data_IF_682176351205
#
_entry.id   IF_682176351205
#
_cell.length_a   1.000
_cell.length_b   1.000
_cell.length_c   1.000
_cell.angle_alpha   90.00
_cell.angle_beta   90.00
_cell.angle_gamma   90.00
#
_symmetry.space_group_name_H-M   'P 1'
#
loop_
_entity.id
_entity.type
_entity.pdbx_description
1 polymer ?
#
# COMPACT_ATOMS: atom_id res chain seq x y z
N UNK A 1 10.94 -15.15 18.34
CA UNK A 1 10.71 -14.41 17.05
C UNK A 1 12.44 -13.95 16.57
N UNK A 2 12.51 -14.91 15.13
CA UNK A 2 13.44 -14.90 14.73
C UNK A 2 13.81 -13.20 14.14
N UNK A 3 15.03 -12.43 14.57
CA UNK A 3 15.66 -11.33 14.40
C UNK A 3 15.89 -11.57 13.12
N UNK A 4 15.40 -10.01 12.19
CA UNK A 4 15.69 -9.71 10.57
C UNK A 4 17.33 -10.07 10.60
N UNK A 5 17.44 -11.09 9.35
CA UNK A 5 18.94 -10.74 9.14
C UNK A 5 19.56 -9.55 8.56
N UNK A 6 20.76 -9.38 9.10
CA UNK A 6 21.50 -8.09 9.03
C UNK A 6 21.86 -7.77 8.00
N UNK A 7 21.61 -8.40 6.54
CA UNK A 7 21.63 -8.44 5.35
C UNK A 7 20.45 -7.80 4.57
N UNK A 8 19.55 -8.07 5.26
CA UNK A 8 18.03 -7.50 4.42
C UNK A 8 17.75 -6.14 5.71
N UNK A 9 18.64 -5.72 6.00
CA UNK A 9 18.57 -4.11 5.95
C UNK A 9 18.99 -3.14 5.55
N UNK A 10 18.71 -3.13 4.26
CA UNK A 10 19.41 -2.02 3.18
C UNK A 10 19.53 -0.58 3.75
N UNK A 11 20.69 -0.01 3.56
CA UNK A 11 21.12 1.21 3.24
C UNK A 11 20.94 1.88 1.85
N UNK A 12 20.50 2.77 2.44
CA UNK A 12 20.07 4.18 1.08
C UNK A 12 21.53 4.07 0.28
N UNK A 13 21.87 4.06 -1.09
CA UNK A 13 22.81 4.87 -1.89
C UNK A 13 22.88 5.82 -2.29
N UNK A 14 23.73 5.81 -3.20
CA UNK A 14 23.53 7.51 -4.22
C UNK A 14 22.66 7.14 -5.32
N UNK A 15 21.99 7.67 -5.87
CA UNK A 15 21.09 7.75 -6.74
C UNK A 15 19.63 6.63 -6.41
N UNK A 16 19.69 6.37 -5.16
CA UNK A 16 18.12 5.88 -4.79
C UNK A 16 17.33 6.63 -5.37
N UNK A 17 16.12 5.98 -5.68
CA UNK A 17 14.48 6.84 -6.20
C UNK A 17 13.80 6.31 -4.63
N UNK A 18 13.42 8.15 -4.57
CA UNK A 18 12.24 8.35 -3.50
C UNK A 18 10.82 8.98 -4.12
N UNK A 19 9.86 7.99 -3.59
CA UNK A 19 8.69 8.02 -4.13
C UNK A 19 7.61 7.63 -3.68
N UNK A 20 6.63 7.69 -3.29
CA UNK A 20 5.19 7.50 -2.45
C UNK A 20 4.52 5.97 -2.96
N UNK A 21 3.82 5.83 -2.64
CA UNK A 21 3.32 4.46 -3.17
C UNK A 21 2.57 4.44 -4.49
N UNK A 22 2.56 5.83 -5.16
CA UNK A 22 1.83 6.20 -6.27
C UNK A 22 3.09 5.67 -7.41
N UNK A 23 4.01 5.41 -6.71
CA UNK A 23 5.21 6.53 -7.67
C UNK A 23 5.56 7.47 -7.48
N UNK A 24 5.02 8.50 -7.70
CA UNK A 24 5.32 9.94 -7.30
C UNK A 24 6.26 10.31 -7.01
N UNK A 25 7.46 10.76 -7.30
CA UNK A 25 8.65 10.84 -6.83
C UNK A 25 8.70 12.26 -6.24
N UNK A 26 9.45 12.40 -4.67
CA UNK A 26 9.87 13.48 -3.59
C UNK A 26 11.17 13.24 -3.99
N UNK A 27 11.55 14.71 -3.11
CA UNK A 27 12.94 14.84 -2.49
C UNK A 27 12.62 13.99 -1.17
N UNK A 28 14.58 13.43 -0.62
CA UNK A 28 14.33 13.22 0.31
C UNK A 28 14.24 14.43 2.06
N UNK A 29 13.61 13.85 3.01
CA UNK A 29 13.30 15.27 3.47
C UNK A 29 14.64 15.43 4.52
N UNK A 30 15.81 14.82 4.32
CA UNK A 30 17.24 14.84 5.17
C UNK A 30 18.44 14.40 4.48
N UNK A 31 19.38 14.36 5.05
CA UNK A 31 20.51 13.32 4.46
C UNK A 31 20.11 11.93 4.14
N UNK A 32 20.67 11.20 3.36
CA UNK A 32 20.60 9.52 3.09
C UNK A 32 21.64 8.71 3.30
N UNK A 33 22.82 9.24 3.70
CA UNK A 33 24.12 8.81 3.65
C UNK A 33 23.91 8.10 5.24
N UNK A 34 24.05 6.52 5.38
CA UNK A 34 24.03 5.72 7.14
C UNK A 34 22.49 5.84 7.13
N UNK A 35 21.99 6.15 5.97
CA UNK A 35 19.94 5.56 6.56
C UNK A 35 19.39 4.34 6.32
N UNK A 36 18.13 4.10 6.08
CA UNK A 36 18.17 3.08 5.69
C UNK A 36 16.84 2.84 4.27
N UNK A 37 17.15 2.15 3.63
CA UNK A 37 15.74 2.05 2.60
C UNK A 37 14.53 1.54 2.82
N UNK A 38 12.89 2.04 2.46
CA UNK A 38 12.03 1.88 2.73
C UNK A 38 11.88 0.08 2.81
N UNK A 39 12.11 -0.43 1.75
CA UNK A 39 12.22 -2.13 1.85
C UNK A 39 12.78 -2.94 3.03
N UNK A 40 13.69 -2.23 4.03
CA UNK A 40 14.29 -2.74 5.04
C UNK A 40 13.10 -3.43 6.03
N UNK A 41 12.10 -1.99 6.30
CA UNK A 41 10.64 -2.22 6.33
C UNK A 41 9.73 -3.33 5.96
N UNK A 42 9.92 -4.18 4.51
CA UNK A 42 8.93 -4.86 4.01
C UNK A 42 9.81 -6.34 4.74
N UNK A 43 10.87 -6.34 4.67
CA UNK A 43 11.59 -7.29 5.27
C UNK A 43 11.31 -7.53 6.76
N UNK A 44 11.31 -6.69 7.58
CA UNK A 44 11.08 -6.82 9.02
C UNK A 44 9.70 -7.16 9.15
N UNK A 45 8.87 -6.42 8.45
CA UNK A 45 7.33 -7.17 8.32
C UNK A 45 6.80 -8.54 8.33
N UNK A 46 8.05 -9.09 7.19
CA UNK A 46 7.60 -10.71 6.53
C UNK A 46 8.42 -11.01 7.48
N UNK A 47 9.71 -11.00 8.48
CA UNK A 47 10.39 -11.59 9.77
C UNK A 47 9.59 -11.56 10.72
N UNK A 48 8.50 -10.26 11.01
CA UNK A 48 7.61 -10.33 12.28
C UNK A 48 6.65 -11.38 12.03
N UNK A 49 6.14 -11.78 10.84
CA UNK A 49 4.70 -12.33 10.79
C UNK A 49 5.15 -13.85 10.23
N UNK A 50 6.39 -14.09 10.72
CA UNK A 50 7.17 -15.28 10.48
C UNK A 50 6.46 -16.17 9.05
N UNK A 51 6.63 -14.89 8.24
CA UNK A 51 6.43 -15.47 6.58
C UNK A 51 7.16 -16.65 6.43
N UNK A 52 6.78 -17.30 5.11
CA UNK A 52 7.15 -18.74 4.62
C UNK A 52 8.31 -17.79 3.76
N UNK A 53 9.25 -18.43 3.42
CA UNK A 53 10.70 -18.05 3.18
C UNK A 53 10.81 -18.12 1.87
N UNK A 54 9.63 -18.65 0.77
CA UNK A 54 9.21 -18.25 -0.43
C UNK A 54 8.67 -17.18 -0.51
N UNK A 55 8.32 -16.39 0.42
CA UNK A 55 7.62 -15.23 0.08
C UNK A 55 8.85 -13.94 -0.03
N UNK A 56 9.97 -14.15 0.58
CA UNK A 56 11.35 -13.70 0.61
C UNK A 56 11.78 -13.69 -0.90
N UNK A 57 11.72 -15.03 -1.49
CA UNK A 57 12.12 -15.63 -2.41
C UNK A 57 11.58 -14.61 -4.05
N UNK A 58 9.76 -14.61 -3.82
CA UNK A 58 8.97 -13.78 -4.62
C UNK A 58 9.74 -12.28 -4.58
N UNK A 59 9.69 -11.81 -3.19
CA UNK A 59 10.19 -10.40 -3.39
C UNK A 59 11.58 -10.39 -4.29
N UNK A 60 12.84 -11.09 -4.34
CA UNK A 60 13.49 -11.01 -4.56
C UNK A 60 13.57 -11.22 -6.29
N UNK A 61 12.35 -12.14 -6.68
CA UNK A 61 12.08 -12.47 -7.87
C UNK A 61 11.77 -11.10 -8.76
N UNK A 62 10.49 -10.36 -7.92
CA UNK A 62 10.08 -8.86 -8.63
C UNK A 62 11.19 -8.05 -8.50
N UNK A 63 12.11 -8.04 -7.61
CA UNK A 63 12.99 -7.07 -7.62
C UNK A 63 14.67 -7.31 -8.66
N UNK A 64 14.73 -8.58 -8.78
CA UNK A 64 15.30 -8.68 -10.45
C UNK A 64 15.36 -9.00 -11.62
N UNK A 65 13.46 -8.89 -11.66
CA UNK A 65 13.10 -8.74 -12.57
C UNK A 65 12.13 -7.64 -13.21
N UNK A 66 12.39 -6.99 -12.48
CA UNK A 66 11.35 -5.52 -12.65
C UNK A 66 12.40 -4.04 -12.41
N UNK A 67 13.43 -4.77 -11.75
CA UNK A 67 14.50 -3.39 -11.08
C UNK A 67 14.18 -3.01 -9.57
N UNK A 68 15.01 -2.29 -8.76
CA UNK A 68 14.72 -1.74 -7.44
C UNK A 68 13.72 -0.67 -7.46
N UNK A 69 12.90 -0.62 -6.93
CA UNK A 69 12.26 0.79 -6.54
C UNK A 69 11.06 0.63 -8.09
N UNK A 70 10.69 -0.21 -8.64
CA UNK A 70 9.89 -0.55 -9.75
C UNK A 70 8.54 -0.71 -9.00
N UNK A 71 8.20 -1.73 -7.93
CA UNK A 71 7.18 -1.76 -7.37
C UNK A 71 6.56 -1.39 -6.06
N UNK A 72 5.49 -1.37 -5.74
CA UNK A 72 5.19 -1.07 -3.88
C UNK A 72 4.87 -2.31 -3.44
N UNK A 73 4.67 -2.18 -2.31
CA UNK A 73 4.17 -3.25 -1.38
C UNK A 73 3.62 -2.38 -0.31
N UNK A 74 2.89 -3.38 0.03
CA UNK A 74 1.39 -2.93 1.35
C UNK A 74 1.32 -3.93 2.54
N UNK A 75 1.92 -3.84 3.78
CA UNK A 75 2.09 -4.65 4.93
C UNK A 75 0.75 -4.09 5.12
N UNK A 76 -0.63 -5.16 5.01
CA UNK A 76 -1.85 -4.85 5.34
C UNK A 76 -1.91 -5.13 6.91
N UNK A 77 -2.84 -5.03 7.75
CA UNK A 77 -3.31 -6.06 8.96
C UNK A 77 -5.20 -6.18 8.91
N UNK A 78 -5.54 -7.18 9.10
CA UNK A 78 -6.85 -7.21 9.59
C UNK A 78 -6.78 -8.44 10.46
N UNK A 79 -7.93 -8.50 11.28
CA UNK A 79 -8.09 -9.12 12.30
C UNK A 79 -6.77 -10.08 12.81
N UNK A 80 -5.87 -9.06 13.34
CA UNK A 80 -4.60 -9.42 13.86
C UNK A 80 -3.63 -9.61 12.99
N UNK A 81 -4.16 -10.53 11.49
CA UNK A 81 -2.95 -11.03 10.65
C UNK A 81 -2.46 -10.39 9.69
N UNK A 82 -1.37 -10.08 9.09
CA UNK A 82 -0.24 -9.29 8.51
C UNK A 82 -0.79 -10.58 7.03
N UNK A 83 -0.67 -9.40 5.69
CA UNK A 83 -0.72 -9.67 4.78
C UNK A 83 -0.11 -8.95 4.08
N UNK A 84 0.60 -9.30 2.48
CA UNK A 84 1.42 -8.24 1.38
C UNK A 84 0.21 -8.38 0.36
N UNK A 85 0.01 -6.73 -0.42
CA UNK A 85 -0.25 -6.64 -1.58
C UNK A 85 1.26 -5.84 -2.33
N UNK A 86 1.39 -6.07 -3.35
CA UNK A 86 2.15 -5.64 -3.92
C UNK A 86 1.01 -5.41 -5.49
N UNK A 87 1.65 -3.77 -5.39
CA UNK A 87 1.21 -2.91 -6.68
C UNK A 87 1.86 -2.82 -8.21
N UNK A 88 1.71 -2.48 -8.76
CA UNK A 88 2.77 -2.57 -10.40
C UNK A 88 2.34 -1.12 -11.03
N UNK A 89 2.83 -0.29 -10.96
CA UNK A 89 2.13 1.09 -12.14
C UNK A 89 3.28 1.05 -12.82
N UNK A 90 2.44 1.38 -14.32
CA UNK A 90 2.90 2.04 -15.10
C UNK A 90 2.17 3.05 -15.79
N UNK A 91 2.32 4.21 -16.06
CA UNK A 91 1.98 5.09 -16.41
C UNK A 91 1.49 5.71 -17.85
N UNK A 92 2.38 4.70 -18.17
CA UNK A 92 2.77 4.65 -20.17
C UNK A 92 1.23 3.96 -20.79
N UNK A 93 0.70 3.27 -19.88
CA UNK A 93 -0.62 2.60 -19.99
C UNK A 93 -0.69 1.55 -21.60
N UNK A 94 -0.93 2.04 -22.10
CA UNK A 94 -1.17 1.03 -23.66
C UNK A 94 0.22 0.93 -23.79
N UNK A 95 1.28 1.82 -23.60
CA UNK A 95 2.97 1.49 -23.93
C UNK A 95 3.91 0.96 -22.40
N UNK A 96 3.10 0.58 -21.67
CA UNK A 96 3.77 -0.14 -20.35
C UNK A 96 4.59 -1.16 -20.80
N UNK A 97 5.46 -0.85 -19.59
CA UNK A 97 6.50 -2.12 -19.73
C UNK A 97 6.42 -2.91 -18.78
N UNK A 98 5.93 -2.41 -17.45
CA UNK A 98 5.37 -2.85 -16.54
C UNK A 98 3.88 -3.91 -16.71
N UNK A 99 3.84 -4.60 -17.27
CA UNK A 99 2.81 -5.74 -17.59
C UNK A 99 2.33 -6.84 -16.61
N UNK A 100 0.71 -6.57 -16.42
CA UNK A 100 0.46 -8.11 -15.66
C UNK A 100 1.05 -9.67 -16.31
N UNK A 101 1.38 -10.13 -17.89
CA UNK A 101 2.29 -10.64 -18.30
C UNK A 101 3.65 -11.00 -17.74
N UNK A 102 3.81 -9.63 -17.93
CA UNK A 102 5.48 -9.72 -17.23
C UNK A 102 5.50 -10.25 -16.12
N UNK A 103 4.93 -9.44 -14.58
CA UNK A 103 4.61 -9.70 -13.66
C UNK A 103 4.95 -11.16 -13.41
N UNK A 104 3.26 -11.82 -13.84
CA UNK A 104 3.17 -13.17 -13.80
C UNK A 104 4.39 -14.01 -14.66
N UNK A 105 4.67 -13.46 -15.38
CA UNK A 105 6.10 -14.26 -15.54
C UNK A 105 7.08 -14.23 -14.85
N UNK A 106 7.47 -13.55 -14.37
CA UNK A 106 8.33 -13.25 -13.10
C UNK A 106 7.93 -14.33 -11.91
N UNK A 107 6.38 -14.52 -11.83
CA UNK A 107 5.95 -15.26 -10.45
C UNK A 107 5.57 -16.73 -11.08
N UNK A 108 5.60 -17.00 -12.15
CA UNK A 108 5.54 -18.18 -12.73
C UNK A 108 6.26 -19.84 -12.04
N UNK A 109 7.39 -19.54 -11.79
CA UNK A 109 7.94 -20.44 -10.76
C UNK A 109 7.53 -20.40 -9.72
N UNK A 110 7.14 -20.04 -8.94
CA UNK A 110 6.32 -19.46 -7.45
C UNK A 110 4.92 -19.49 -7.46
N UNK A 111 3.98 -18.93 -8.29
CA UNK A 111 2.72 -19.08 -8.31
C UNK A 111 2.15 -19.76 -9.46
N UNK A 112 1.27 -21.09 -9.36
CA UNK A 112 0.68 -21.16 -10.75
C UNK A 112 -0.77 -19.91 -10.60
N UNK A 113 -0.56 -19.75 -11.88
CA UNK A 113 -2.15 -18.28 -12.04
C UNK A 113 -2.61 -18.66 -13.56
N UNK A 114 -3.63 -18.93 -13.54
CA UNK A 114 -4.47 -19.44 -14.52
C UNK A 114 -5.22 -18.10 -15.41
N UNK A 115 -5.58 -16.12 -14.45
CA UNK A 115 -6.17 -15.53 -15.10
C UNK A 115 -5.20 -14.69 -16.69
N UNK A 116 -6.17 -14.12 -16.97
CA UNK A 116 -6.03 -13.79 -18.45
C UNK A 116 -5.94 -12.18 -18.18
N UNK A 117 -5.90 -10.78 -18.60
CA UNK A 117 -6.15 -9.71 -19.13
C UNK A 117 -5.89 -9.35 -20.58
N UNK A 118 -6.47 -8.36 -20.86
CA UNK A 118 -6.18 -8.04 -22.29
C UNK A 118 -5.45 -6.72 -21.96
N UNK A 119 -4.14 -7.38 -22.17
CA UNK A 119 -2.95 -6.12 -22.44
C UNK A 119 -3.40 -4.75 -22.85
N UNK A 120 -4.37 -4.53 -24.42
CA UNK A 120 -4.89 -3.40 -25.16
C UNK A 120 -5.64 -2.45 -24.50
N UNK A 121 -6.14 -3.23 -22.84
CA UNK A 121 -6.79 -2.06 -22.00
C UNK A 121 -6.05 -1.13 -21.32
N UNK A 122 -6.41 -0.05 -20.92
CA UNK A 122 -5.58 1.42 -20.44
C UNK A 122 -5.68 1.40 -18.78
N UNK A 123 -5.69 0.29 -18.88
CA UNK A 123 -5.05 -0.17 -17.20
C UNK A 123 -3.72 0.95 -17.00
N UNK A 124 -3.32 1.58 -15.24
CA UNK A 124 -2.13 2.12 -15.30
C UNK A 124 -1.33 1.35 -14.36
N UNK A 125 -2.31 0.64 -13.27
CA UNK A 125 -1.91 -0.01 -12.46
C UNK A 125 -2.91 -1.40 -11.99
N UNK A 126 -1.87 -2.43 -11.67
CA UNK A 126 -2.56 -3.79 -10.95
C UNK A 126 -1.82 -4.06 -10.04
N UNK A 127 -2.47 -4.86 -9.19
CA UNK A 127 -1.85 -5.75 -7.63
C UNK A 127 -2.16 -7.19 -7.52
N UNK A 128 -1.75 -7.56 -6.58
CA UNK A 128 -2.05 -9.10 -6.61
C UNK A 128 -1.61 -9.34 -5.23
N UNK A 129 -2.52 -9.76 -3.74
CA UNK A 129 -2.30 -10.72 -2.54
C UNK A 129 -1.17 -11.16 -2.31
N UNK A 130 -0.14 -11.71 -1.76
CA UNK A 130 0.46 -12.53 -1.46
C UNK A 130 0.74 -12.44 -0.23
N UNK A 131 0.02 -14.04 0.30
CA UNK A 131 -0.01 -14.89 1.41
C UNK A 131 0.91 -16.14 1.58
N UNK A 132 1.39 -16.48 3.04
CA UNK A 132 1.67 -18.06 3.22
C UNK A 132 1.03 -19.26 2.53
N UNK A 133 -0.52 -18.87 2.11
CA UNK A 133 -0.77 -20.09 1.73
C UNK A 133 -0.73 -20.03 -0.05
N UNK A 134 -0.55 -19.19 -0.46
CA UNK A 134 -0.03 -18.67 -1.87
C UNK A 134 1.83 -18.99 -2.17
N UNK A 135 2.23 -18.66 -0.99
CA UNK A 135 3.74 -18.90 -0.72
C UNK A 135 3.89 -20.58 -0.95
N UNK A 136 3.01 -20.99 0.05
CA UNK A 136 3.49 -22.67 0.38
C UNK A 136 2.43 -23.48 -0.97
N UNK A 137 2.06 -22.69 -1.74
CA UNK A 137 1.20 -23.50 -2.76
C UNK A 137 -0.26 -24.42 -2.70
N UNK A 138 -0.73 -23.79 -1.30
CA UNK A 138 -2.16 -24.43 -0.81
C UNK A 138 -3.46 -24.09 -1.37
N UNK A 139 -2.94 -22.68 -2.12
CA UNK A 139 -3.98 -21.88 -3.13
C UNK A 139 -2.93 -21.33 -4.48
N UNK A 140 -3.42 -21.42 -5.53
CA UNK A 140 -3.31 -20.53 -6.41
C UNK A 140 -3.53 -18.83 -6.42
N UNK A 141 -2.88 -18.21 -7.59
CA UNK A 141 -3.39 -16.80 -8.12
C UNK A 141 -4.87 -16.65 -8.14
N UNK A 142 -5.74 -16.35 -7.41
CA UNK A 142 -7.12 -16.14 -7.93
C UNK A 142 -7.74 -15.16 -8.10
N UNK A 143 -6.87 -13.54 -8.08
CA UNK A 143 -7.72 -12.39 -8.16
C UNK A 143 -6.29 -11.25 -8.57
N UNK A 144 -6.77 -10.74 -9.67
CA UNK A 144 -5.85 -9.19 -9.40
C UNK A 144 -6.50 -8.19 -9.47
N UNK A 145 -6.13 -7.13 -8.93
CA UNK A 145 -7.07 -5.74 -8.59
C UNK A 145 -6.17 -4.95 -9.83
N UNK A 146 -7.65 -4.66 -10.62
CA UNK A 146 -7.04 -3.59 -11.83
C UNK A 146 -7.55 -2.46 -12.05
N UNK A 147 -6.50 -1.19 -12.18
CA UNK A 147 -6.69 0.14 -11.72
C UNK A 147 -6.72 0.84 -12.89
N UNK A 148 -7.70 1.43 -13.28
CA UNK A 148 -8.09 2.57 -14.48
C UNK A 148 -8.01 3.65 -13.78
N UNK A 149 -7.49 4.76 -14.99
CA UNK A 149 -7.95 6.08 -14.62
C UNK A 149 -9.18 6.73 -14.80
N UNK A 150 -9.57 7.58 -13.85
CA UNK A 150 -10.79 8.22 -14.05
C UNK A 150 -10.69 9.82 -14.08
N UNK A 151 -11.35 10.21 -15.34
CA UNK A 151 -10.72 11.65 -15.84
C UNK A 151 -11.60 12.60 -14.72
N UNK A 152 -11.34 13.91 -14.41
CA UNK A 152 -12.12 14.68 -13.61
C UNK A 152 -11.91 15.35 -11.84
N UNK A 153 -10.98 15.03 -11.23
CA UNK A 153 -9.85 15.30 -10.63
C UNK A 153 -8.71 16.31 -10.34
N UNK A 154 -8.98 17.17 -9.38
CA UNK A 154 -7.55 17.82 -9.70
C UNK A 154 -6.17 17.52 -9.29
N UNK A 155 -6.20 16.18 -8.25
CA UNK A 155 -4.63 15.18 -8.34
C UNK A 155 -4.98 14.33 -9.30
N UNK A 156 -5.86 13.60 -8.60
CA UNK A 156 -6.13 12.10 -9.49
C UNK A 156 -7.24 11.11 -8.82
N UNK A 157 -7.13 10.41 -9.98
CA UNK A 157 -8.65 9.30 -9.31
C UNK A 157 -8.86 8.12 -10.49
N UNK A 158 -9.74 6.99 -9.81
CA UNK A 158 -8.56 5.80 -10.24
C UNK A 158 -10.20 4.79 -10.19
N UNK A 159 -10.53 4.03 -10.57
CA UNK A 159 -11.58 2.97 -10.31
C UNK A 159 -10.57 1.72 -10.65
N UNK A 160 -10.87 0.91 -9.73
CA UNK A 160 -10.69 -0.22 -9.38
C UNK A 160 -11.77 -1.55 -9.39
N UNK A 161 -10.78 -2.38 -10.26
CA UNK A 161 -11.73 -3.79 -10.15
C UNK A 161 -11.28 -5.46 -9.98
N UNK A 162 -11.73 -5.80 -9.70
CA UNK A 162 -11.38 -7.21 -9.24
C UNK A 162 -11.33 -8.24 -10.45
N UNK A 163 -10.29 -8.73 -10.58
CA UNK A 163 -10.44 -9.86 -11.87
C UNK A 163 -10.64 -11.12 -11.17
N UNK A 164 -11.23 -11.99 -11.24
CA UNK A 164 -11.28 -13.35 -11.42
C UNK A 164 -11.41 -13.83 -12.32
N UNK A 165 -11.68 -16.05 -11.92
CA UNK A 165 -12.14 -16.35 -13.57
C UNK A 165 -13.54 -16.30 -13.90
N UNK A 166 -14.58 -15.86 -12.96
CA UNK A 166 -15.90 -15.16 -13.60
C UNK A 166 -16.03 -14.04 -14.02
N UNK A 167 -14.91 -12.78 -14.44
CA UNK A 167 -14.94 -11.86 -14.86
C UNK A 167 -14.45 -10.50 -14.22
N UNK A 168 -14.71 -9.37 -14.37
CA UNK A 168 -14.50 -8.10 -13.48
C UNK A 168 -15.46 -7.53 -13.14
N UNK A 169 -15.14 -7.68 -11.53
CA UNK A 169 -16.22 -6.53 -10.47
C UNK A 169 -15.50 -5.29 -9.99
N UNK A 170 -16.52 -4.37 -10.24
CA UNK A 170 -16.00 -2.85 -9.76
C UNK A 170 -15.82 -3.07 -8.30
N UNK A 171 -15.01 -2.78 -7.77
CA UNK A 171 -14.76 -2.71 -6.10
C UNK A 171 -14.79 -1.24 -5.83
N UNK A 172 -13.76 -0.74 -6.34
CA UNK A 172 -13.35 0.95 -5.19
C UNK A 172 -13.65 2.33 -6.25
N UNK A 173 -13.83 3.17 -6.01
CA UNK A 173 -13.80 4.59 -6.57
C UNK A 173 -12.67 5.55 -5.67
N UNK A 174 -11.53 5.72 -6.06
CA UNK A 174 -10.54 6.48 -5.57
C UNK A 174 -10.43 8.27 -5.72
N UNK A 175 -10.68 9.05 -5.05
CA UNK A 175 -10.49 10.22 -5.34
C UNK A 175 -9.16 10.85 -4.08
N UNK A 176 -8.19 11.41 -4.89
CA UNK A 176 -7.14 12.31 -4.58
C UNK A 176 -7.00 13.58 -4.60
N UNK A 177 -6.73 14.08 -3.21
CA UNK A 177 -6.36 15.35 -2.65
C UNK A 177 -5.65 16.18 -2.66
N UNK A 178 -4.89 17.39 -2.96
CA UNK A 178 -3.92 18.00 -1.96
C UNK A 178 -4.32 18.30 -0.37
N UNK A 179 -3.37 17.64 0.74
CA UNK A 179 -4.09 17.74 1.70
C UNK A 179 -3.97 19.16 2.25
N UNK A 180 -3.27 20.16 1.87
CA UNK A 180 -2.66 21.53 2.39
C UNK A 180 -3.90 22.24 1.73
N UNK A 181 -4.80 21.95 0.32
CA UNK A 181 -5.26 22.95 -0.05
C UNK A 181 -6.63 22.67 -0.66
N UNK A 182 -6.85 21.61 -0.06
CA UNK A 182 -8.54 20.86 -0.44
C UNK A 182 -8.87 20.41 0.40
N UNK A 183 -9.43 21.05 1.57
CA UNK A 183 -9.37 20.41 2.92
C UNK A 183 -11.09 19.90 3.26
N UNK A 184 -12.06 21.14 2.54
CA UNK A 184 -13.23 20.99 2.32
C UNK A 184 -13.54 19.78 1.76
N UNK A 185 -13.16 19.96 0.45
CA UNK A 185 -13.57 18.89 -0.65
C UNK A 185 -13.20 17.25 0.23
N UNK A 186 -12.03 17.30 0.77
CA UNK A 186 -11.45 15.69 1.42
C UNK A 186 -12.79 15.09 2.60
N UNK A 187 -12.71 16.78 3.32
CA UNK A 187 -14.60 16.46 4.38
C UNK A 187 -15.75 15.89 3.71
N UNK A 188 -15.92 16.79 2.25
CA UNK A 188 -16.84 16.83 2.37
C UNK A 188 -16.64 15.08 0.92
N UNK A 189 -16.16 14.73 0.89
CA UNK A 189 -15.77 13.58 -0.10
C UNK A 189 -15.82 12.11 1.17
N UNK A 190 -15.09 12.64 2.19
CA UNK A 190 -15.15 11.70 3.37
C UNK A 190 -16.73 10.97 3.81
N UNK A 191 -17.68 12.23 3.87
CA UNK A 191 -18.94 12.43 4.52
C UNK A 191 -19.74 11.70 3.06
N UNK A 192 -18.99 11.41 1.89
CA UNK A 192 -19.98 11.24 0.74
C UNK A 192 -19.59 9.55 0.78
N UNK A 193 -20.50 9.18 1.68
CA UNK A 193 -20.32 7.66 2.40
C UNK A 193 -21.93 6.71 2.15
N UNK A 194 -21.52 5.58 1.31
CA UNK A 194 -23.06 4.63 1.48
C UNK A 194 -23.11 3.90 3.06
N UNK A 195 -22.14 4.00 3.71
CA UNK A 195 -21.52 3.45 5.05
C UNK A 195 -21.31 3.81 6.55
N UNK A 196 -21.98 5.23 6.20
CA UNK A 196 -21.99 6.00 7.30
C UNK A 196 -22.71 6.49 7.80
N UNK A 197 -23.31 6.60 9.04
CA UNK A 197 -24.60 7.14 9.54
C UNK A 197 -24.17 8.68 10.28
N UNK A 198 -24.03 9.60 9.53
CA UNK A 198 -23.90 10.94 9.17
C UNK A 198 -24.23 12.00 10.78
N UNK A 199 -25.43 11.66 11.23
CA UNK A 199 -25.81 12.36 12.02
C UNK A 199 -24.80 12.26 13.73
N UNK A 200 -23.68 13.29 14.09
CA UNK A 200 -23.12 13.59 15.14
C UNK A 200 -22.08 12.50 14.59
N UNK A 201 -21.55 12.27 13.90
CA UNK A 201 -20.17 11.57 13.47
C UNK A 201 -19.11 12.96 13.46
N UNK A 202 -18.06 12.80 13.99
CA UNK A 202 -16.89 13.64 13.94
C UNK A 202 -15.96 12.78 12.84
N UNK A 203 -15.48 13.73 11.77
CA UNK A 203 -15.06 13.33 10.78
C UNK A 203 -13.13 13.19 10.93
N UNK A 204 -12.96 13.79 12.81
CA UNK A 204 -11.62 13.34 12.53
C UNK A 204 -11.23 12.33 13.33
N UNK A 205 -12.07 11.63 13.75
CA UNK A 205 -12.27 10.15 14.31
C UNK A 205 -12.01 9.31 12.59
N UNK A 206 -12.13 9.57 11.37
CA UNK A 206 -11.76 9.26 10.26
C UNK A 206 -10.48 9.52 9.93
N UNK A 207 -9.94 11.06 9.98
CA UNK A 207 -9.45 11.66 9.16
C UNK A 207 -7.77 11.96 9.80
N UNK A 208 -8.08 12.01 11.10
CA UNK A 208 -7.11 11.84 12.08
C UNK A 208 -5.96 13.07 11.71
N UNK A 209 -6.42 14.13 13.12
CA UNK A 209 -5.52 15.45 12.50
C UNK A 209 -3.99 15.55 12.89
N UNK A 210 -3.33 14.69 13.15
CA UNK A 210 -2.22 14.88 13.40
C UNK A 210 -1.48 13.93 12.12
N UNK A 211 -2.27 13.44 10.91
CA UNK A 211 -2.00 12.57 10.02
C UNK A 211 -2.32 14.06 8.62
N UNK A 212 -3.03 14.26 8.81
CA UNK A 212 -3.28 15.89 7.78
C UNK A 212 -2.50 16.45 7.89
N UNK A 213 -1.26 16.40 7.98
CA UNK A 213 0.17 17.27 7.60
C UNK A 213 0.50 16.18 6.76
N UNK A 214 -0.27 15.25 5.86
CA UNK A 214 0.58 14.68 5.39
C UNK A 214 0.62 15.31 3.95
N UNK A 215 1.29 14.79 2.57
CA UNK A 215 1.11 15.90 1.26
C UNK A 215 -0.32 15.35 0.66
N UNK A 216 -0.50 14.29 0.27
CA UNK A 216 -2.09 13.41 -0.02
C UNK A 216 -2.99 12.85 0.50
N UNK A 217 -3.91 13.26 0.66
CA UNK A 217 -4.96 12.23 0.74
C UNK A 217 -5.74 11.65 0.01
N UNK A 218 -6.14 10.45 0.11
CA UNK A 218 -7.07 10.06 -0.80
C UNK A 218 -8.27 9.26 0.15
N UNK A 219 -8.87 9.49 -0.68
CA UNK A 219 -10.67 9.06 -0.04
C UNK A 219 -11.03 8.04 -1.07
N UNK A 220 -11.38 6.83 -0.46
CA UNK A 220 -11.97 5.39 -1.21
C UNK A 220 -13.03 5.03 -0.79
N UNK A 221 -14.05 5.06 -1.90
CA UNK A 221 -15.73 4.33 -1.50
C UNK A 221 -15.12 2.84 -1.90
N UNK A 222 -15.68 1.95 -1.24
CA UNK A 222 -15.26 0.82 -1.43
C UNK A 222 -16.95 -0.13 -1.22
N UNK A 223 -17.04 -1.25 -2.56
CA UNK A 223 -18.06 -1.91 -2.02
C UNK A 223 -18.79 -2.33 -0.52
N UNK A 224 -17.95 -2.86 0.48
CA UNK A 224 -18.14 -2.69 1.65
C UNK A 224 -18.14 -1.92 3.05
N UNK A 225 -17.50 -1.49 2.67
CA UNK A 225 -17.06 -0.37 3.67
C UNK A 225 -15.85 0.88 3.07
N UNK A 226 -15.71 1.74 3.26
CA UNK A 226 -14.89 3.11 2.91
C UNK A 226 -13.30 3.21 3.54
N UNK A 227 -12.09 4.03 2.75
CA UNK A 227 -11.14 4.42 3.15
C UNK A 227 -10.38 5.64 3.03
N UNK A 228 -9.38 5.63 3.91
CA UNK A 228 -8.54 6.81 3.99
C UNK A 228 -7.36 6.58 3.98
N UNK A 229 -6.56 7.33 3.08
CA UNK A 229 -5.16 7.02 2.89
C UNK A 229 -4.16 8.68 3.17
N UNK A 230 -3.20 8.52 4.06
CA UNK A 230 -2.54 9.51 4.01
C UNK A 230 -1.39 9.41 3.70
N UNK A 231 -0.72 10.05 2.56
CA UNK A 231 0.52 9.81 1.51
C UNK A 231 1.49 10.81 2.00
N UNK A 232 2.68 10.76 1.81
CA UNK A 232 3.82 11.51 2.19
C UNK A 232 3.83 11.87 3.79
N UNK A 233 3.62 11.09 4.69
CA UNK A 233 3.66 11.50 6.05
C UNK A 233 5.21 11.11 6.80
N UNK A 234 5.96 11.99 7.38
CA UNK A 234 6.99 11.68 8.47
C UNK A 234 7.21 10.66 9.43
N UNK A 235 8.48 10.33 9.60
CA UNK A 235 8.80 8.96 10.68
C UNK A 235 7.70 9.12 11.84
N UNK A 236 7.40 10.21 12.17
CA UNK A 236 6.57 10.25 13.83
C UNK A 236 5.03 10.56 13.41
N UNK A 237 4.91 10.51 11.90
CA UNK A 237 3.33 10.17 11.53
C UNK A 237 3.04 8.53 11.47
N UNK A 238 3.95 8.19 10.92
CA UNK A 238 3.68 6.51 10.76
C UNK A 238 4.22 5.64 11.99
N UNK A 239 4.93 6.53 13.12
CA UNK A 239 5.06 5.63 14.45
C UNK A 239 3.41 6.04 15.15
N UNK A 240 2.90 7.18 15.20
CA UNK A 240 1.42 7.66 15.53
C UNK A 240 0.55 6.64 14.74
N UNK A 241 0.81 6.10 13.85
CA UNK A 241 -0.41 5.86 12.89
C UNK A 241 -0.20 4.15 13.69
N UNK A 242 1.05 3.54 13.78
CA UNK A 242 1.14 2.06 14.51
C UNK A 242 0.95 1.91 15.88
N UNK A 243 1.03 3.16 16.24
CA UNK A 243 0.77 3.31 17.71
C UNK A 243 -0.73 2.93 18.04
N UNK A 244 -2.03 3.82 17.60
CA UNK A 244 -2.59 4.04 17.06
C UNK A 244 -3.75 2.85 17.04
N UNK A 245 -3.04 2.13 16.51
CA UNK A 245 -3.52 0.94 15.91
C UNK A 245 -3.53 -0.42 16.44
N UNK A 246 -2.43 -0.19 17.18
CA UNK A 246 -1.88 -1.34 18.16
C UNK A 246 -1.14 -2.70 17.67
N UNK A 247 -0.21 -2.31 16.42
CA UNK A 247 0.91 -2.85 15.21
C UNK A 247 1.43 -4.01 16.65
N UNK A 248 1.96 -4.40 16.35
CA UNK A 248 2.67 -5.71 16.94
C UNK A 248 3.87 -5.11 17.50
N UNK A 249 4.10 -5.50 18.87
CA UNK A 249 5.39 -5.10 19.26
C UNK A 249 6.43 -4.70 18.52
N UNK A 250 7.37 -5.54 18.15
CA UNK A 250 8.43 -5.47 17.07
C UNK A 250 8.37 -4.82 15.93
N UNK A 251 7.51 -4.45 15.32
CA UNK A 251 7.40 -3.82 14.48
C UNK A 251 7.19 -2.01 14.66
N UNK A 252 6.70 -1.71 15.88
CA UNK A 252 7.06 -0.61 16.50
C UNK A 252 7.98 -0.30 17.33
N UNK A 253 8.66 -1.21 17.94
CA UNK A 253 9.91 -0.92 18.30
C UNK A 253 11.11 -0.50 17.32
N UNK A 254 11.06 -1.96 16.22
CA UNK A 254 11.62 -1.47 15.35
C UNK A 254 11.85 -0.03 14.61
N UNK A 255 10.31 0.49 13.97
CA UNK A 255 10.71 1.76 14.08
C UNK A 255 11.02 2.32 14.96
N UNK A 256 10.50 2.70 16.12
CA UNK A 256 11.10 3.55 16.87
C UNK A 256 12.23 3.46 16.75
N UNK A 257 13.65 2.32 17.05
CA UNK A 257 14.54 2.15 16.95
C UNK A 257 15.68 2.85 16.00
N UNK A 258 15.11 2.57 14.80
CA UNK A 258 15.24 3.12 13.49
C UNK A 258 15.09 4.17 13.39
N UNK A 259 14.25 4.79 14.28
CA UNK A 259 13.60 6.65 13.86
C UNK A 259 14.34 7.42 13.13
N UNK A 260 15.55 7.86 13.23
CA UNK A 260 17.05 8.27 13.00
C UNK A 260 17.27 8.07 11.61
N UNK A 261 17.39 6.73 11.38
CA UNK A 261 17.71 5.94 9.94
C UNK A 261 16.51 6.13 9.16
N UNK A 262 15.81 5.83 9.42
CA UNK A 262 14.08 6.13 8.89
C UNK A 262 13.55 7.86 8.40
N UNK A 263 14.35 8.53 8.97
CA UNK A 263 13.75 9.99 9.48
C UNK A 263 13.85 11.03 7.95
N UNK A 264 14.41 10.23 6.97
CA UNK A 264 14.91 10.74 5.66
C UNK A 264 14.21 11.01 4.60
N UNK A 265 12.86 9.46 4.76
CA UNK A 265 12.08 9.31 3.79
C UNK A 265 10.24 9.57 4.53
N UNK A 266 9.85 10.21 3.16
CA UNK A 266 8.23 10.08 3.54
C UNK A 266 7.76 8.62 3.75
N UNK A 267 6.10 8.66 4.17
CA UNK A 267 5.54 7.04 4.44
C UNK A 267 4.39 7.43 4.04
N UNK A 268 3.63 6.32 3.44
CA UNK A 268 1.97 5.86 3.36
C UNK A 268 1.41 5.25 4.24
N UNK A 269 0.51 5.21 4.44
CA UNK A 269 -0.48 4.35 5.55
C UNK A 269 -2.10 4.61 5.09
N UNK A 270 -2.61 3.36 5.49
CA UNK A 270 -4.70 3.99 4.69
C UNK A 270 -5.02 2.93 6.05
N UNK A 271 -6.06 3.33 6.23
CA UNK A 271 -7.09 2.12 6.77
C UNK A 271 -8.77 2.23 6.11
N UNK A 272 -9.20 1.01 6.39
CA UNK A 272 -10.61 0.78 5.58
C UNK A 272 -11.35 0.78 7.25
N UNK A 273 -12.32 1.50 7.02
CA UNK A 273 -13.51 1.51 8.29
C UNK A 273 -15.00 1.48 7.88
N UNK A 274 -15.32 1.03 8.61
CA UNK A 274 -17.00 1.08 8.46
C UNK A 274 -17.96 0.92 9.60
N UNK A 275 -19.18 1.07 10.00
CA UNK A 275 -19.56 1.53 11.00
C UNK A 275 -20.25 -0.27 11.41
N UNK A 276 -19.64 -0.69 12.70
CA UNK A 276 -19.75 -2.02 12.84
C UNK A 276 -20.90 -1.58 14.12
N UNK A 277 -21.93 -2.35 14.71
CA UNK A 277 -23.15 -1.98 15.68
C UNK A 277 -22.99 -0.78 16.34
N UNK A 278 -23.24 0.23 15.58
CA UNK A 278 -22.73 1.29 15.64
C UNK A 278 -21.57 2.39 16.20
N UNK A 279 -20.82 1.88 15.88
CA UNK A 279 -19.26 2.31 16.06
C UNK A 279 -18.72 2.25 15.12
N UNK A 280 -17.86 3.23 14.57
CA UNK A 280 -16.93 3.59 13.73
C UNK A 280 -15.57 2.69 14.36
N UNK A 281 -15.17 1.60 12.99
CA UNK A 281 -14.33 0.69 13.24
C UNK A 281 -13.64 0.61 12.18
N UNK A 282 -12.24 0.80 12.60
CA UNK A 282 -10.82 0.33 11.71
C UNK A 282 -11.16 -1.20 11.31
N UNK A 283 -11.77 -2.04 10.19
CA UNK A 283 -11.54 -3.20 10.11
C UNK A 283 -10.27 -3.33 9.17
N UNK A 284 -9.45 -2.80 8.61
CA UNK A 284 -8.14 -3.06 7.75
C UNK A 284 -7.33 -1.65 7.81
N UNK A 285 -6.08 -1.94 8.43
CA UNK A 285 -4.99 -0.92 7.70
C UNK A 285 -3.91 -1.23 7.11
N UNK A 286 -2.83 -0.50 6.94
CA UNK A 286 -1.65 -0.39 6.38
C UNK A 286 -0.65 0.55 5.91
N UNK A 287 0.46 -0.01 5.99
CA UNK A 287 1.53 1.02 5.37
C UNK A 287 2.40 0.21 4.07
N UNK A 288 3.09 1.47 3.49
CA UNK A 288 3.10 1.32 2.12
C UNK A 288 5.04 1.40 1.74
N UNK A 289 5.45 1.01 0.99
CA UNK A 289 6.51 1.50 0.46
C UNK A 289 6.93 0.81 -0.83
N UNK A 290 8.46 0.92 -0.85
CA UNK A 290 9.16 0.62 -2.43
C UNK A 290 9.66 -0.75 -2.20
N UNK A 291 9.68 -1.62 -3.17
CA UNK A 291 10.51 -2.55 -3.12
C UNK A 291 11.49 -3.04 -4.63
#
# INVERSE_FOLDING_TARGET
>A
MSPLDPARMEMAAVGDRYADYCLWDYEPVGPTAGRLRQVSLLWHSLACAGADPRLFAICDALRNGLGPGRSVWGAKRRDGVTTWEFYFYDYARLDRTVSIERVLGILAPFVPCGLRYAGARPYFMFSLDLDDALARGERGLERLNIYVGNPGSSVSSGLSYGLTRDGLVFDNLYSFFDAARERDAIRAKTACSAHLDMPGLDLDAILWPDLMTCGVVVVANKRLCDSVYFSRIGIDGLIAFLDRLAYPPAIRDFVRSERRRLSHLLFDVGIDYAFVDGRLTVTKSAYYGLL
#
